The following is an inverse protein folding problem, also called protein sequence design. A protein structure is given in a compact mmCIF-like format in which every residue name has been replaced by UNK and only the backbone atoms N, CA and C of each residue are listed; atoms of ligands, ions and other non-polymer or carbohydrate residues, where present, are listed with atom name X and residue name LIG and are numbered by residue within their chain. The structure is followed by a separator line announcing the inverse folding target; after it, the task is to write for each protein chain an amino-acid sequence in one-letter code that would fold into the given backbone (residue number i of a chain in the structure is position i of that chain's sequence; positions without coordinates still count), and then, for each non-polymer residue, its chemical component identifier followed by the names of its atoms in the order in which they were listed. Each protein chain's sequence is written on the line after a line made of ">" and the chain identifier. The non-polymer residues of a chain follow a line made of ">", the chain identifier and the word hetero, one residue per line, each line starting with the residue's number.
data_IF_796242962858
#
_entry.id   IF_796242962858
#
_cell.length_a   1.000
_cell.length_b   1.000
_cell.length_c   1.000
_cell.angle_alpha   90.00
_cell.angle_beta   90.00
_cell.angle_gamma   90.00
#
_symmetry.space_group_name_H-M   'P 1'
#
loop_
_entity.id
_entity.type
_entity.pdbx_description
1 polymer ?
#
# COMPACT_ATOMS: atom_id res chain seq x y z
N UNK A 1 -48.87 -25.24 -21.20
CA UNK A 1 -47.33 -25.14 -20.24
C UNK A 1 -46.89 -23.86 -20.53
N UNK A 2 -46.69 -23.27 -19.41
CA UNK A 2 -46.38 -21.88 -19.31
C UNK A 2 -45.12 -21.66 -18.27
N UNK A 3 -45.11 -22.31 -17.32
CA UNK A 3 -44.02 -22.53 -16.48
C UNK A 3 -42.53 -22.62 -16.34
N UNK A 4 -41.46 -23.00 -17.14
CA UNK A 4 -40.46 -23.28 -17.60
C UNK A 4 -39.39 -22.47 -17.89
N UNK A 5 -39.56 -21.91 -18.21
CA UNK A 5 -38.54 -20.29 -18.73
C UNK A 5 -37.95 -19.30 -17.91
N UNK A 6 -38.79 -19.39 -16.57
CA UNK A 6 -37.78 -18.68 -15.38
C UNK A 6 -36.52 -18.87 -14.70
N UNK A 7 -35.86 -19.99 -15.20
CA UNK A 7 -34.73 -20.66 -14.09
C UNK A 7 -33.58 -20.42 -14.61
N UNK A 8 -33.01 -20.02 -16.16
CA UNK A 8 -32.17 -20.01 -16.85
C UNK A 8 -31.03 -18.65 -16.59
N UNK A 9 -31.31 -17.47 -15.84
CA UNK A 9 -31.06 -16.14 -15.72
C UNK A 9 -30.19 -15.83 -14.23
N UNK A 10 -29.84 -16.67 -13.77
CA UNK A 10 -29.31 -16.49 -12.53
C UNK A 10 -28.28 -17.51 -11.87
N UNK A 11 -26.97 -17.07 -13.16
CA UNK A 11 -25.68 -17.54 -11.95
C UNK A 11 -24.28 -16.91 -12.70
N UNK A 12 -24.64 -15.90 -13.37
CA UNK A 12 -23.46 -14.92 -13.43
C UNK A 12 -22.66 -14.64 -12.47
N UNK A 13 -22.72 -15.10 -11.51
CA UNK A 13 -21.67 -14.34 -10.47
C UNK A 13 -20.82 -13.93 -10.77
N UNK A 14 -20.45 -12.61 -11.13
CA UNK A 14 -19.71 -11.61 -11.68
C UNK A 14 -18.15 -12.18 -10.42
N UNK A 15 -17.25 -13.20 -11.11
CA UNK A 15 -16.36 -13.51 -10.48
C UNK A 15 -15.09 -12.18 -10.63
N UNK A 16 -15.23 -11.04 -10.22
CA UNK A 16 -14.46 -10.31 -9.92
C UNK A 16 -13.16 -10.32 -9.68
N UNK A 17 -11.78 -10.98 -10.14
CA UNK A 17 -10.79 -10.92 -9.68
C UNK A 17 -10.48 -9.80 -9.40
N UNK A 18 -9.58 -9.07 -8.00
CA UNK A 18 -8.82 -8.05 -7.94
C UNK A 18 -8.19 -7.26 -9.31
N UNK A 19 -8.74 -5.85 -9.94
CA UNK A 19 -8.31 -5.68 -11.38
C UNK A 19 -6.92 -4.93 -10.66
N UNK A 20 -5.76 -5.11 -11.53
CA UNK A 20 -4.82 -4.07 -10.95
C UNK A 20 -5.03 -2.42 -11.79
N UNK A 21 -4.72 -1.44 -10.45
CA UNK A 21 -5.14 -0.06 -10.99
C UNK A 21 -3.95 0.68 -11.33
N UNK A 22 -4.11 1.20 -12.49
CA UNK A 22 -2.84 1.34 -13.44
C UNK A 22 -2.71 2.47 -13.43
N UNK A 23 -3.13 3.60 -12.49
CA UNK A 23 -2.99 5.13 -12.60
C UNK A 23 -3.78 6.12 -11.30
N UNK A 24 -3.30 6.96 -10.85
CA UNK A 24 -3.61 7.53 -9.58
C UNK A 24 -5.33 7.45 -9.69
N UNK A 25 -6.08 8.06 -10.70
CA UNK A 25 -7.60 8.21 -11.01
C UNK A 25 -8.33 6.92 -10.68
N UNK A 26 -7.78 6.20 -11.14
CA UNK A 26 -8.23 4.51 -10.97
C UNK A 26 -8.43 4.19 -9.59
N UNK A 27 -7.42 4.65 -8.66
CA UNK A 27 -7.00 4.20 -7.58
C UNK A 27 -7.87 5.01 -6.68
N UNK A 28 -8.34 6.80 -6.98
CA UNK A 28 -8.91 7.00 -6.42
C UNK A 28 -10.43 6.81 -6.66
N UNK A 29 -10.93 6.41 -7.69
CA UNK A 29 -12.35 6.16 -7.92
C UNK A 29 -12.92 4.55 -7.35
N UNK A 30 -11.87 3.92 -7.02
CA UNK A 30 -11.89 2.57 -6.28
C UNK A 30 -12.24 2.65 -5.19
N UNK A 31 -11.41 3.96 -4.21
CA UNK A 31 -11.76 4.46 -3.25
C UNK A 31 -13.00 5.11 -2.43
N UNK A 32 -13.42 5.79 -3.67
CA UNK A 32 -14.29 6.67 -3.29
C UNK A 32 -15.83 5.92 -3.50
N UNK A 33 -15.90 4.82 -4.35
CA UNK A 33 -16.93 3.43 -4.74
C UNK A 33 -17.20 3.10 -3.48
N UNK A 34 -15.82 3.03 -2.54
CA UNK A 34 -16.12 2.20 -1.43
C UNK A 34 -15.25 0.72 -1.47
N UNK A 35 -14.55 0.43 -2.09
CA UNK A 35 -13.69 -0.49 -3.04
C UNK A 35 -12.02 -0.80 -1.93
N UNK A 36 -12.28 -1.45 -1.72
CA UNK A 36 -10.70 -1.80 -0.94
C UNK A 36 -10.08 -1.95 -1.79
N UNK A 37 -8.25 -1.05 -1.49
CA UNK A 37 -7.55 -1.33 -1.88
C UNK A 37 -6.50 -2.27 -1.14
N UNK A 38 -5.39 -2.83 -2.48
CA UNK A 38 -4.26 -3.45 -1.99
C UNK A 38 -2.79 -3.10 -2.56
N UNK A 39 -2.41 -2.63 -1.75
CA UNK A 39 -1.31 -1.58 -1.96
C UNK A 39 0.09 -3.23 -2.12
N UNK A 40 0.81 -2.86 -3.47
CA UNK A 40 2.23 -4.18 -3.54
C UNK A 40 3.24 -3.20 -3.76
N UNK A 41 4.33 -2.87 -2.76
CA UNK A 41 5.51 -2.66 -3.16
C UNK A 41 6.81 -3.56 -3.31
N UNK A 42 7.39 -3.07 -4.52
CA UNK A 42 8.83 -3.66 -4.44
C UNK A 42 9.90 -2.25 -4.32
N UNK A 43 10.29 -2.64 -3.01
CA UNK A 43 11.21 -1.60 -2.40
C UNK A 43 12.63 -1.61 -3.06
N UNK A 44 13.07 -2.74 -4.00
CA UNK A 44 14.26 -2.32 -4.36
C UNK A 44 14.10 -1.73 -6.02
N UNK A 45 12.72 -1.51 -5.80
CA UNK A 45 12.33 -0.13 -7.50
C UNK A 45 12.33 1.19 -6.87
N UNK A 46 12.36 1.08 -5.95
CA UNK A 46 11.82 2.81 -5.36
C UNK A 46 13.27 3.50 -5.38
N UNK A 47 13.32 5.01 -5.29
CA UNK A 47 14.32 5.76 -5.02
C UNK A 47 14.02 6.63 -3.90
N UNK A 48 15.33 7.31 -2.83
CA UNK A 48 15.65 7.86 -1.91
C UNK A 48 14.94 9.10 -2.63
N UNK A 49 14.64 9.97 -1.56
CA UNK A 49 14.36 11.85 -1.90
C UNK A 49 15.77 12.71 -2.12
N UNK A 50 16.84 11.78 -2.35
CA UNK A 50 17.99 12.45 -3.29
C UNK A 50 17.48 11.62 -4.81
N UNK A 51 16.95 10.84 -5.13
CA UNK A 51 16.68 10.38 -6.55
C UNK A 51 17.73 9.19 -6.51
N UNK A 52 18.56 8.69 -5.82
CA UNK A 52 19.58 7.63 -5.38
C UNK A 52 18.72 6.66 -5.43
N UNK A 53 18.62 5.44 -5.86
CA UNK A 53 18.81 3.66 -5.50
C UNK A 53 18.85 3.48 -4.40
N UNK A 54 18.03 2.88 -3.48
CA UNK A 54 18.32 2.56 -2.21
C UNK A 54 18.65 0.99 -2.34
N UNK A 55 20.49 0.48 -1.82
CA UNK A 55 20.46 -0.41 -1.48
C UNK A 55 20.65 -0.81 -0.22
N UNK A 56 19.04 -1.80 -0.54
CA UNK A 56 18.95 -2.90 0.84
C UNK A 56 19.51 -3.87 1.09
N UNK A 57 20.80 -4.09 0.62
CA UNK A 57 21.26 -5.66 0.53
C UNK A 57 20.96 -6.62 0.47
N UNK A 58 19.45 -6.89 -0.36
CA UNK A 58 19.04 -8.03 -0.47
C UNK A 58 18.38 -7.96 -1.95
N UNK A 59 18.80 -8.79 -2.71
CA UNK A 59 18.20 -9.33 -3.77
C UNK A 59 16.13 -9.04 -4.09
N UNK A 60 15.07 -9.48 -3.10
CA UNK A 60 13.98 -9.10 -3.10
C UNK A 60 14.08 -8.32 -1.86
N UNK A 61 12.60 -7.52 -1.48
CA UNK A 61 12.05 -6.90 -0.68
C UNK A 61 10.87 -6.42 -0.96
N UNK A 62 9.49 -7.10 -0.67
CA UNK A 62 8.28 -6.94 -1.26
C UNK A 62 7.79 -6.20 0.34
N UNK A 63 7.12 -5.08 0.33
CA UNK A 63 6.08 -4.68 1.11
C UNK A 63 5.09 -5.09 0.76
N UNK A 64 3.38 -5.68 1.39
CA UNK A 64 1.51 -5.56 0.84
C UNK A 64 0.97 -5.00 1.76
N UNK A 65 -0.14 -4.25 1.63
CA UNK A 65 -0.81 -3.82 3.09
C UNK A 65 -2.22 -3.73 1.92
N UNK A 66 -2.99 -4.18 2.48
CA UNK A 66 -4.48 -3.01 2.47
C UNK A 66 -4.48 -2.33 3.85
N UNK A 67 -4.99 -1.23 3.25
CA UNK A 67 -5.23 -0.39 4.50
C UNK A 67 -6.80 -0.39 4.65
N UNK A 68 -6.92 -0.25 6.29
CA UNK A 68 -8.26 0.10 6.89
C UNK A 68 -8.83 1.21 6.98
N UNK A 69 -7.77 2.34 6.76
CA UNK A 69 -7.89 3.80 6.82
C UNK A 69 -7.48 4.20 5.80
N UNK A 70 -7.80 5.24 4.90
CA UNK A 70 -7.31 5.73 3.91
C UNK A 70 -8.41 6.96 3.00
N UNK A 71 -7.70 8.16 3.44
CA UNK A 71 -7.99 8.96 2.56
C UNK A 71 -8.12 9.48 1.39
N UNK A 72 -8.59 9.96 0.88
CA UNK A 72 -8.43 11.32 -0.26
C UNK A 72 -8.64 12.35 -0.65
N UNK A 73 -7.43 13.30 -0.80
CA UNK A 73 -7.65 14.87 -0.71
C UNK A 73 -7.10 15.50 -1.71
N UNK A 74 -7.39 16.35 -2.30
CA UNK A 74 -7.06 17.00 -3.62
C UNK A 74 -6.29 16.55 -4.79
N UNK A 75 -5.11 16.39 -4.44
CA UNK A 75 -3.83 16.00 -5.09
C UNK A 75 -3.15 14.62 -4.63
N UNK A 76 -3.80 14.28 -3.52
CA UNK A 76 -3.15 12.83 -2.47
C UNK A 76 -3.98 12.00 -2.55
N UNK A 77 -3.42 10.86 -2.11
CA UNK A 77 -4.61 9.61 -1.50
C UNK A 77 -3.02 8.86 -0.32
N UNK A 78 -4.06 9.25 1.16
CA UNK A 78 -2.99 9.24 2.10
C UNK A 78 -3.45 7.74 2.86
N UNK A 79 -2.73 6.85 2.99
CA UNK A 79 -3.13 6.52 4.24
C UNK A 79 -1.93 6.09 4.98
N UNK A 80 -1.90 5.62 6.21
CA UNK A 80 -0.83 4.92 7.22
C UNK A 80 -0.95 3.56 7.92
N UNK A 81 0.05 2.78 8.66
CA UNK A 81 -0.16 1.82 9.37
C UNK A 81 0.86 2.04 10.76
N UNK A 82 0.23 0.94 11.49
CA UNK A 82 0.93 1.37 12.86
C UNK A 82 1.16 -0.70 13.01
N UNK A 83 2.26 -0.92 12.76
CA UNK A 83 3.18 -2.54 12.73
C UNK A 83 3.59 -2.57 13.82
N UNK A 84 3.19 -3.21 14.77
CA UNK A 84 3.73 -3.87 16.06
C UNK A 84 5.10 -4.84 15.38
N UNK A 85 6.44 -5.14 16.11
CA UNK A 85 7.24 -6.14 15.75
C UNK A 85 8.27 -6.21 16.82
N UNK A 86 8.37 -7.34 17.14
CA UNK A 86 9.57 -8.05 17.33
C UNK A 86 10.82 -8.14 16.72
N UNK A 87 11.31 -8.28 15.55
CA UNK A 87 11.79 -8.53 14.45
C UNK A 87 12.81 -7.30 13.71
N UNK A 88 12.71 -6.16 14.07
CA UNK A 88 13.33 -5.10 13.29
C UNK A 88 15.00 -5.32 13.92
N UNK A 89 15.11 -5.27 11.79
CA UNK A 89 16.89 -5.87 11.79
C UNK A 89 17.60 -4.80 12.60
N UNK A 90 17.57 -3.54 13.19
CA UNK A 90 18.69 -2.75 14.10
C UNK A 90 17.88 -3.00 15.54
N UNK A 91 17.22 -3.54 15.86
CA UNK A 91 16.27 -3.27 17.37
C UNK A 91 15.47 -5.05 17.51
N UNK A 92 16.34 -6.13 17.14
CA UNK A 92 15.83 -7.61 17.72
C UNK A 92 15.56 -7.80 19.00
N UNK A 93 14.58 -8.56 19.07
CA UNK A 93 13.92 -8.95 20.39
C UNK A 93 13.26 -7.50 20.99
N UNK A 94 13.50 -6.76 20.64
CA UNK A 94 12.84 -5.42 21.32
C UNK A 94 11.27 -4.83 20.78
N UNK A 95 10.40 -4.91 21.59
CA UNK A 95 9.37 -4.25 20.92
C UNK A 95 9.35 -2.91 20.09
N UNK A 96 8.79 -2.95 19.46
CA UNK A 96 8.70 -1.26 18.31
C UNK A 96 7.44 -1.65 17.87
N UNK A 97 7.41 -0.20 17.37
CA UNK A 97 6.07 0.15 16.38
C UNK A 97 7.16 0.82 14.83
N UNK A 98 6.85 -0.21 13.82
CA UNK A 98 6.72 0.39 12.54
C UNK A 98 5.90 1.49 11.98
N UNK A 99 5.99 2.80 12.37
CA UNK A 99 4.78 3.84 11.44
C UNK A 99 5.40 3.93 10.16
N UNK A 100 4.39 3.69 9.43
CA UNK A 100 4.13 3.98 8.04
C UNK A 100 3.19 4.88 7.58
N UNK A 101 4.11 5.58 7.03
CA UNK A 101 3.09 6.78 5.88
C UNK A 101 3.31 6.46 4.04
N UNK A 102 1.74 6.48 3.72
CA UNK A 102 1.78 6.36 1.92
C UNK A 102 1.16 7.49 1.36
N UNK A 103 1.96 7.82 0.84
CA UNK A 103 1.06 9.20 -0.10
C UNK A 103 1.47 9.10 -1.11
N UNK A 104 0.01 8.54 -2.31
CA UNK A 104 -0.03 8.16 -3.96
C UNK A 104 -0.33 9.98 -4.11
N UNK A 105 0.38 10.61 -5.02
CA UNK A 105 0.10 11.75 -5.60
C UNK A 105 -0.48 11.42 -6.99
N UNK A 106 -1.19 12.46 -7.58
CA UNK A 106 -1.52 12.36 -9.22
C UNK A 106 -0.73 12.05 -10.42
N UNK A 107 0.76 12.16 -9.83
CA UNK A 107 1.43 11.61 -11.52
C UNK A 107 1.75 10.81 -10.80
N UNK A 108 1.23 9.73 -10.28
CA UNK A 108 1.66 8.03 -9.90
C UNK A 108 2.85 8.19 -8.96
N UNK A 109 3.45 8.74 -8.29
CA UNK A 109 4.51 8.50 -7.17
C UNK A 109 3.65 8.01 -6.17
N UNK A 110 4.08 7.00 -5.39
CA UNK A 110 3.90 7.12 -4.18
C UNK A 110 5.06 7.07 -3.45
N UNK A 111 4.59 7.77 -2.27
CA UNK A 111 5.88 8.79 -1.06
C UNK A 111 5.78 7.67 0.09
N UNK A 112 6.16 6.51 0.04
CA UNK A 112 6.48 5.89 1.48
C UNK A 112 7.79 5.96 2.60
N UNK A 113 7.09 7.09 3.81
CA UNK A 113 7.77 6.99 4.63
C UNK A 113 7.68 6.14 6.01
N UNK A 114 8.51 6.06 6.62
CA UNK A 114 8.59 5.14 7.71
C UNK A 114 9.93 5.55 8.84
N UNK A 115 9.28 5.38 10.11
CA UNK A 115 10.55 5.53 11.33
C UNK A 115 9.67 4.45 12.53
N UNK A 116 10.80 4.02 13.02
CA UNK A 116 10.43 3.29 14.14
C UNK A 116 10.26 4.31 15.61
N UNK A 117 9.63 3.38 16.26
CA UNK A 117 8.76 4.30 17.55
C UNK A 117 9.52 2.94 18.77
N UNK A 118 9.88 3.20 20.04
CA UNK A 118 10.03 2.18 20.86
C UNK A 118 8.25 1.87 21.49
N UNK A 119 8.38 0.42 21.74
CA UNK A 119 6.81 0.41 21.97
C UNK A 119 5.80 0.95 23.20
N UNK A 120 6.61 1.29 24.29
CA UNK A 120 6.54 1.67 25.64
C UNK A 120 6.27 2.98 25.94
N UNK A 121 7.10 3.90 24.98
CA UNK A 121 7.31 5.26 25.25
C UNK A 121 7.05 6.11 24.25
N UNK A 122 6.62 5.51 22.87
CA UNK A 122 6.57 5.84 21.24
C UNK A 122 7.54 6.48 21.77
N UNK A 123 9.28 6.88 22.19
CA UNK A 123 10.29 7.89 21.06
C UNK A 123 10.70 7.16 20.31
N UNK A 124 11.28 8.18 19.66
CA UNK A 124 11.77 7.55 18.29
C UNK A 124 12.98 7.34 17.76
N UNK A 125 13.22 5.79 17.87
CA UNK A 125 14.41 5.20 17.56
C UNK A 125 15.29 4.90 16.53
N UNK A 126 14.71 5.78 15.49
CA UNK A 126 15.51 5.80 14.33
C UNK A 126 15.20 7.13 13.30
N UNK A 127 15.84 7.54 12.36
CA UNK A 127 15.51 9.04 11.69
C UNK A 127 14.18 8.42 10.75
N UNK A 128 13.51 9.19 9.73
CA UNK A 128 12.20 9.01 9.29
C UNK A 128 13.29 8.41 7.84
N UNK A 129 13.17 7.74 7.38
CA UNK A 129 12.94 7.23 5.68
C UNK A 129 12.08 7.77 4.95
N UNK A 130 12.07 8.17 3.68
CA UNK A 130 10.98 8.03 3.04
C UNK A 130 11.85 7.77 1.47
N UNK A 131 10.82 6.76 0.64
CA UNK A 131 11.40 6.85 -0.71
C UNK A 131 10.17 7.11 -1.43
N UNK A 132 10.38 7.00 -2.81
CA UNK A 132 9.56 7.63 -4.08
C UNK A 132 8.94 6.18 -4.93
N UNK A 133 8.10 5.21 -5.27
CA UNK A 133 8.21 4.43 -5.64
C UNK A 133 7.08 4.59 -6.70
N UNK A 134 6.70 4.45 -8.21
CA UNK A 134 6.51 5.12 -9.31
C UNK A 134 5.47 3.33 -9.92
N UNK A 135 4.30 3.90 -9.59
CA UNK A 135 3.03 2.74 -10.07
C UNK A 135 3.06 2.49 -11.35
N UNK A 136 3.04 0.92 -11.17
CA UNK A 136 3.17 0.04 -12.80
C UNK A 136 4.72 0.16 -12.43
N UNK A 137 5.44 0.32 -11.98
CA UNK A 137 7.00 -0.15 -12.16
C UNK A 137 7.79 -0.35 -10.44
N UNK A 138 7.84 0.15 -9.46
CA UNK A 138 7.44 -0.28 -7.76
C UNK A 138 6.56 -0.31 -6.94
N UNK A 139 5.79 -0.06 -7.45
CA UNK A 139 4.13 0.14 -6.81
C UNK A 139 3.09 -0.69 -7.66
N UNK A 140 2.56 -1.75 -7.13
CA UNK A 140 1.06 -2.11 -7.88
C UNK A 140 0.01 -2.28 -7.04
N UNK A 141 -1.02 -1.51 -7.31
CA UNK A 141 -2.40 -1.69 -6.78
C UNK A 141 -3.49 -2.02 -7.14
N UNK A 142 -4.23 -3.09 -6.10
CA UNK A 142 -5.62 -3.78 -6.67
C UNK A 142 -6.52 -3.52 -5.71
N UNK A 143 -7.89 -3.80 -6.57
CA UNK A 143 -9.20 -3.67 -5.77
C UNK A 143 -10.04 -4.93 -6.55
#
# INVERSE_FOLDING_TARGET
>A
MKKLILLALGCCANLGFAGELQQYSDVKQAIISGIPIHIVIDFTKCTSNKGVKIDFHAKELFGSLTPNEIAVVDDHIAASFFHFTLDHPKHLDMPVYEFGKYSLTNDNILHFSHQTLDARTFYQNSEKSTYHCKLNQAVKIYS
#
